data_IF_939772691715
#
_entry.id   IF_939772691715
#
_cell.length_a   1.000
_cell.length_b   1.000
_cell.length_c   1.000
_cell.angle_alpha   90.00
_cell.angle_beta   90.00
_cell.angle_gamma   90.00
#
_symmetry.space_group_name_H-M   'P 1'
#
loop_
_entity.id
_entity.type
_entity.pdbx_description
1 polymer ?
2 non-polymer ?
#
# COMPACT_ATOMS: atom_id res chain seq x y z
N UNK A 1 -5.49 5.38 6.99
CA UNK A 1 -5.03 4.17 6.33
C UNK A 1 -5.94 3.75 5.20
N UNK A 2 -5.67 2.58 4.61
CA UNK A 2 -6.45 2.03 3.50
C UNK A 2 -7.86 1.62 3.93
N UNK A 3 -8.74 2.59 4.08
CA UNK A 3 -10.12 2.33 4.49
C UNK A 3 -10.96 1.90 3.30
N UNK A 4 -10.67 2.46 2.13
CA UNK A 4 -11.41 2.12 0.93
C UNK A 4 -11.78 3.34 0.12
N UNK A 5 -11.66 3.23 -1.20
CA UNK A 5 -11.98 4.33 -2.09
C UNK A 5 -12.61 3.82 -3.39
N UNK A 6 -13.34 4.70 -4.08
CA UNK A 6 -14.01 4.37 -5.34
C UNK A 6 -13.02 4.13 -6.48
N UNK A 7 -11.97 4.95 -6.52
CA UNK A 7 -10.95 4.84 -7.56
C UNK A 7 -9.59 4.54 -6.95
N UNK A 8 -9.39 3.28 -6.52
CA UNK A 8 -8.14 2.83 -5.92
C UNK A 8 -7.00 2.77 -6.93
N UNK A 9 -5.78 2.99 -6.45
CA UNK A 9 -4.60 2.96 -7.32
C UNK A 9 -3.57 1.95 -6.80
N UNK A 10 -4.00 1.12 -5.85
CA UNK A 10 -3.10 0.12 -5.29
C UNK A 10 -3.26 -1.23 -5.94
N UNK A 11 -3.29 -2.28 -5.13
CA UNK A 11 -3.44 -3.64 -5.63
C UNK A 11 -4.76 -4.25 -5.18
N UNK A 12 -5.33 -5.12 -6.01
CA UNK A 12 -6.59 -5.76 -5.70
C UNK A 12 -6.37 -7.00 -4.82
N UNK A 13 -7.28 -7.23 -3.89
CA UNK A 13 -7.18 -8.37 -3.01
C UNK A 13 -8.09 -9.48 -3.53
N UNK A 14 -7.51 -10.68 -3.65
CA UNK A 14 -8.24 -11.86 -4.15
C UNK A 14 -9.28 -12.36 -3.15
N UNK A 15 -8.92 -12.34 -1.87
CA UNK A 15 -9.84 -12.79 -0.84
C UNK A 15 -11.06 -11.88 -0.71
N UNK A 16 -10.98 -10.72 -1.33
CA UNK A 16 -12.08 -9.77 -1.27
C UNK A 16 -11.72 -8.56 -2.13
N UNK A 17 -12.74 -8.04 -2.83
CA UNK A 17 -12.55 -6.89 -3.70
C UNK A 17 -12.43 -5.61 -2.89
N UNK A 18 -11.47 -5.58 -1.98
CA UNK A 18 -11.25 -4.41 -1.14
C UNK A 18 -10.26 -3.44 -1.79
N UNK A 19 -9.22 -4.00 -2.41
CA UNK A 19 -8.20 -3.20 -3.07
C UNK A 19 -7.56 -2.21 -2.10
N UNK A 20 -6.38 -2.59 -1.58
CA UNK A 20 -5.67 -1.73 -0.65
C UNK A 20 -4.65 -0.87 -1.37
N UNK A 21 -4.03 0.05 -0.64
CA UNK A 21 -3.03 0.95 -1.21
C UNK A 21 -1.88 0.16 -1.81
N UNK A 22 -1.14 0.79 -2.75
CA UNK A 22 0.00 0.16 -3.40
C UNK A 22 1.19 -0.02 -2.47
N UNK A 23 1.34 0.92 -1.54
CA UNK A 23 2.45 0.87 -0.58
C UNK A 23 2.00 0.20 0.72
N UNK A 24 0.95 -0.60 0.64
CA UNK A 24 0.43 -1.31 1.82
C UNK A 24 0.62 -2.82 1.68
N UNK A 25 1.75 -3.32 2.19
CA UNK A 25 2.08 -4.74 2.15
C UNK A 25 1.18 -5.58 3.04
N UNK A 26 -0.11 -5.61 2.73
CA UNK A 26 -1.06 -6.37 3.52
C UNK A 26 -2.47 -5.82 3.43
N UNK A 27 -3.40 -6.67 3.03
CA UNK A 27 -4.79 -6.25 2.90
C UNK A 27 -5.33 -5.96 4.29
N UNK A 28 -6.29 -5.04 4.35
CA UNK A 28 -6.92 -4.66 5.61
C UNK A 28 -8.18 -5.47 5.87
N UNK A 29 -8.28 -6.61 5.19
CA UNK A 29 -9.45 -7.49 5.35
C UNK A 29 -9.01 -8.94 5.49
N UNK A 30 -8.09 -9.36 4.64
CA UNK A 30 -7.60 -10.73 4.67
C UNK A 30 -6.20 -10.72 5.28
N UNK A 31 -5.49 -9.61 5.04
CA UNK A 31 -4.13 -9.45 5.56
C UNK A 31 -3.14 -10.23 4.69
N UNK A 32 -3.48 -10.40 3.42
CA UNK A 32 -2.61 -11.13 2.50
C UNK A 32 -1.45 -10.25 2.02
N UNK A 33 -0.23 -10.63 2.40
CA UNK A 33 0.95 -9.88 2.01
C UNK A 33 0.94 -9.54 0.52
N UNK A 34 1.06 -8.27 0.20
CA UNK A 34 1.06 -7.81 -1.18
C UNK A 34 2.05 -8.63 -2.01
N UNK A 35 1.63 -8.97 -3.24
CA UNK A 35 2.46 -9.76 -4.17
C UNK A 35 3.65 -8.96 -4.69
N UNK A 36 4.85 -9.44 -4.38
CA UNK A 36 6.08 -8.77 -4.82
C UNK A 36 5.99 -8.40 -6.30
N UNK A 37 5.34 -9.24 -7.08
CA UNK A 37 5.19 -9.00 -8.51
C UNK A 37 4.54 -7.65 -8.78
N UNK A 38 3.54 -7.32 -7.97
CA UNK A 38 2.82 -6.05 -8.13
C UNK A 38 3.79 -4.87 -7.98
N UNK A 39 3.49 -3.78 -8.69
CA UNK A 39 4.33 -2.59 -8.65
C UNK A 39 3.51 -1.37 -8.24
N UNK A 40 4.21 -0.33 -7.77
CA UNK A 40 3.55 0.89 -7.33
C UNK A 40 3.54 1.93 -8.44
N UNK A 41 2.37 2.54 -8.68
CA UNK A 41 2.20 3.56 -9.71
C UNK A 41 2.91 4.86 -9.37
N UNK A 42 3.65 5.40 -10.32
CA UNK A 42 4.38 6.65 -10.11
C UNK A 42 3.43 7.79 -9.76
N UNK A 43 2.21 7.72 -10.30
CA UNK A 43 1.21 8.75 -10.03
C UNK A 43 0.36 8.39 -8.83
N UNK A 44 0.89 7.55 -7.96
CA UNK A 44 0.18 7.11 -6.77
C UNK A 44 -0.27 8.31 -5.92
N UNK A 45 0.71 9.03 -5.39
CA UNK A 45 0.42 10.20 -4.56
C UNK A 45 -0.32 9.80 -3.29
N UNK A 46 0.43 9.36 -2.28
CA UNK A 46 -0.12 8.93 -0.98
C UNK A 46 -0.69 10.11 -0.19
N UNK A 47 -1.82 9.88 0.46
CA UNK A 47 -2.46 10.93 1.27
C UNK A 47 -1.48 11.52 2.26
N UNK A 48 -1.90 12.58 2.95
CA UNK A 48 -1.06 13.23 3.95
C UNK A 48 -0.67 12.27 5.07
N UNK A 49 -1.59 11.37 5.40
CA UNK A 49 -1.36 10.38 6.46
C UNK A 49 -0.57 9.19 5.93
N UNK A 50 -0.85 8.82 4.68
CA UNK A 50 -0.17 7.69 4.05
C UNK A 50 1.31 8.00 3.87
N UNK A 51 1.62 9.16 3.31
CA UNK A 51 3.00 9.56 3.07
C UNK A 51 3.71 9.88 4.39
N UNK A 52 2.96 10.47 5.33
CA UNK A 52 3.52 10.81 6.63
C UNK A 52 4.07 9.58 7.34
N UNK A 53 3.43 8.44 7.14
CA UNK A 53 3.85 7.19 7.76
C UNK A 53 4.76 6.41 6.81
N UNK A 54 4.42 6.41 5.53
CA UNK A 54 5.21 5.70 4.53
C UNK A 54 6.62 6.26 4.44
N UNK A 55 6.71 7.56 4.17
CA UNK A 55 8.01 8.23 4.06
C UNK A 55 8.88 7.94 5.27
N UNK A 56 8.25 7.77 6.42
CA UNK A 56 8.98 7.49 7.65
C UNK A 56 9.34 6.02 7.79
N UNK A 57 8.40 5.16 7.43
CA UNK A 57 8.61 3.72 7.53
C UNK A 57 9.78 3.29 6.65
N UNK A 58 9.78 3.73 5.40
CA UNK A 58 10.84 3.40 4.45
C UNK A 58 12.16 4.01 4.89
N UNK A 59 12.09 5.11 5.62
CA UNK A 59 13.29 5.79 6.10
C UNK A 59 14.01 4.94 7.15
N UNK A 60 13.28 4.01 7.75
CA UNK A 60 13.85 3.14 8.77
C UNK A 60 13.98 1.72 8.25
N UNK A 61 13.06 1.31 7.38
CA UNK A 61 13.08 -0.03 6.81
C UNK A 61 13.89 -0.07 5.53
N UNK A 62 13.42 0.66 4.52
CA UNK A 62 14.11 0.70 3.23
C UNK A 62 15.58 1.05 3.41
N UNK A 63 15.84 2.12 4.16
CA UNK A 63 17.21 2.56 4.42
C UNK A 63 18.07 1.40 4.94
N UNK A 64 17.41 0.42 5.55
CA UNK A 64 18.12 -0.74 6.10
C UNK A 64 18.26 -1.83 5.04
N UNK A 65 17.15 -2.50 4.73
CA UNK A 65 17.16 -3.56 3.73
C UNK A 65 17.61 -3.04 2.38
N UNK A 66 16.71 -2.34 1.69
CA UNK A 66 17.01 -1.78 0.38
C UNK A 66 18.18 -0.81 0.46
X LIG B 1 -6.04 -9.98 0.29
X LIG C 1 -8.63 -8.95 1.36
#
# INVERSE_FOLDING_TARGET
GPLGSPEPVGWQCPGCTFINKPTRPGCEMCCRARPETYQIPASYQPDEEERARLAGEEEALRQYQQ
ZN ZN
ZN ZN
#
